data_IF_048567734649
#
_entry.id   IF_048567734649
#
_cell.length_a   1.000
_cell.length_b   1.000
_cell.length_c   1.000
_cell.angle_alpha   90.00
_cell.angle_beta   90.00
_cell.angle_gamma   90.00
#
_symmetry.space_group_name_H-M   'P 1'
#
loop_
_entity.id
_entity.type
_entity.pdbx_description
1 polymer ?
#
# COMPACT_ATOMS: atom_id res chain seq x y z
N UNK A 1 24.46 -22.60 -14.22
CA UNK A 1 22.98 -21.75 -14.56
C UNK A 1 22.11 -21.10 -13.38
N UNK A 2 21.67 -20.40 -12.90
CA UNK A 2 21.45 -20.13 -11.58
C UNK A 2 20.13 -19.47 -11.62
N UNK A 3 18.70 -20.34 -11.06
CA UNK A 3 17.81 -19.03 -10.11
C UNK A 3 17.95 -19.51 -8.72
N UNK A 4 18.08 -18.79 -7.48
CA UNK A 4 17.59 -18.54 -6.28
C UNK A 4 16.48 -17.94 -6.43
N UNK A 5 14.94 -19.12 -6.18
CA UNK A 5 13.71 -18.18 -6.41
C UNK A 5 13.45 -18.14 -4.38
N UNK A 6 13.91 -16.65 -4.26
CA UNK A 6 13.36 -16.16 -3.23
C UNK A 6 11.44 -16.06 -3.35
N UNK A 7 11.00 -16.12 -3.27
CA UNK A 7 9.69 -16.31 -3.14
C UNK A 7 9.09 -15.76 -1.90
N UNK A 8 8.76 -14.28 -2.23
CA UNK A 8 8.35 -13.77 -0.88
C UNK A 8 7.11 -13.77 -0.55
N UNK A 9 6.52 -14.66 0.76
CA UNK A 9 5.53 -14.85 1.37
C UNK A 9 4.04 -14.30 0.77
N UNK A 10 3.25 -14.48 -0.05
CA UNK A 10 1.99 -14.15 -0.74
C UNK A 10 1.07 -14.12 0.29
N UNK A 11 0.80 -12.91 0.77
CA UNK A 11 -0.23 -13.17 2.01
C UNK A 11 -1.81 -13.06 0.74
N UNK A 12 -2.50 -14.13 0.83
CA UNK A 12 -3.78 -13.75 0.48
C UNK A 12 -4.87 -12.83 1.56
N UNK A 13 -5.36 -11.71 0.58
CA UNK A 13 -5.94 -10.53 0.83
C UNK A 13 -7.54 -10.86 1.10
N UNK A 14 -7.87 -11.72 1.44
CA UNK A 14 -9.61 -11.52 1.89
C UNK A 14 -9.67 -10.33 2.63
N UNK A 15 -10.64 -9.16 2.07
CA UNK A 15 -11.19 -7.93 1.86
C UNK A 15 -10.65 -6.75 1.06
N UNK A 16 -10.46 -5.48 1.85
CA UNK A 16 -10.07 -4.72 0.74
C UNK A 16 -9.44 -3.56 1.42
N UNK A 17 -9.07 -2.27 0.79
CA UNK A 17 -8.18 -1.35 1.76
C UNK A 17 -8.97 -0.01 1.77
N UNK A 18 -9.70 0.31 2.84
CA UNK A 18 -10.50 1.21 2.76
C UNK A 18 -9.96 2.10 3.61
N UNK A 19 -10.02 3.55 3.84
CA UNK A 19 -9.56 4.33 4.78
C UNK A 19 -9.05 4.08 6.49
N UNK A 20 -9.84 3.05 7.39
CA UNK A 20 -10.47 2.86 8.35
C UNK A 20 -9.12 1.76 8.09
N UNK A 21 -8.63 0.96 7.26
CA UNK A 21 -8.16 -0.59 7.19
C UNK A 21 -8.34 -1.60 7.79
N UNK A 22 -9.91 -1.01 8.36
CA UNK A 22 -10.79 -2.91 9.50
C UNK A 22 -11.06 -3.77 8.86
N UNK A 23 -11.40 -3.17 6.59
CA UNK A 23 -12.27 -4.17 5.88
C UNK A 23 -11.04 -5.69 5.80
N UNK A 24 -10.14 -5.60 6.11
CA UNK A 24 -8.96 -7.05 6.00
C UNK A 24 -8.47 -7.40 7.35
N UNK A 25 -8.24 -8.85 6.85
CA UNK A 25 -7.65 -9.68 7.93
C UNK A 25 -6.51 -9.08 8.93
N UNK A 26 -6.57 -9.10 10.21
CA UNK A 26 -5.93 -8.39 11.33
C UNK A 26 -3.57 -8.46 10.49
N UNK A 27 -3.79 -9.65 9.41
CA UNK A 27 -2.47 -10.06 9.36
C UNK A 27 -1.79 -9.15 7.99
N UNK A 28 -2.70 -8.42 6.90
CA UNK A 28 -3.00 -7.98 6.06
C UNK A 28 -2.61 -6.31 6.07
N UNK A 29 -3.96 -6.26 7.36
CA UNK A 29 -3.23 -4.59 7.95
C UNK A 29 -2.29 -4.87 8.66
N UNK A 30 -1.52 -5.35 9.26
CA UNK A 30 0.12 -5.45 9.53
C UNK A 30 0.78 -5.31 9.01
N UNK A 31 1.12 -5.69 7.54
CA UNK A 31 1.75 -6.07 6.51
C UNK A 31 1.68 -4.61 5.54
N UNK A 32 0.30 -4.40 5.41
CA UNK A 32 -0.38 -3.09 4.51
C UNK A 32 0.46 -1.78 5.73
N UNK A 33 0.55 -1.59 6.82
CA UNK A 33 1.22 -0.64 7.82
C UNK A 33 2.55 -0.62 7.25
N UNK A 34 3.25 -1.59 7.92
CA UNK A 34 4.63 -1.95 7.65
C UNK A 34 5.26 -1.31 6.32
N UNK A 35 4.59 -1.57 5.28
CA UNK A 35 5.21 -1.08 3.90
C UNK A 35 4.41 0.57 3.80
N UNK A 36 3.36 0.79 4.59
CA UNK A 36 3.44 2.72 4.54
C UNK A 36 4.31 3.14 5.13
N UNK A 37 4.76 2.71 6.35
CA UNK A 37 6.01 2.86 6.95
C UNK A 37 7.37 2.85 6.30
N UNK A 38 7.11 1.66 6.04
CA UNK A 38 8.49 1.32 4.80
C UNK A 38 8.67 2.56 3.76
N UNK A 39 7.57 2.86 3.14
CA UNK A 39 7.43 3.64 1.77
C UNK A 39 7.49 5.07 2.23
N UNK A 40 7.50 5.68 3.65
CA UNK A 40 7.81 6.98 3.92
C UNK A 40 9.84 6.90 4.50
N UNK A 41 10.35 6.04 4.63
CA UNK A 41 11.54 6.18 4.99
C UNK A 41 12.60 6.72 3.92
N UNK A 42 13.32 7.45 3.78
CA UNK A 42 13.59 8.36 2.70
C UNK A 42 15.13 7.35 2.27
N UNK A 43 15.29 7.21 1.22
CA UNK A 43 16.22 6.26 0.74
C UNK A 43 17.83 6.88 1.20
N UNK A 44 18.96 5.96 1.88
CA UNK A 44 19.79 6.50 2.48
C UNK A 44 20.79 7.75 2.31
N UNK A 45 20.07 8.76 2.19
CA UNK A 45 20.82 10.27 2.05
C UNK A 45 20.35 10.85 2.68
N UNK A 46 18.98 10.74 3.16
CA UNK A 46 18.24 11.70 4.41
C UNK A 46 17.95 11.25 5.53
N UNK A 47 18.82 12.11 6.40
CA UNK A 47 18.46 11.66 7.77
C UNK A 47 16.70 11.61 8.42
N UNK A 48 15.97 10.39 8.85
CA UNK A 48 14.92 10.87 9.07
C UNK A 48 13.80 10.02 8.80
N UNK A 49 12.72 9.67 9.46
CA UNK A 49 11.62 8.87 9.01
C UNK A 49 10.47 9.91 8.62
N UNK A 50 10.26 9.90 7.53
CA UNK A 50 8.67 10.24 7.15
C UNK A 50 7.53 9.72 8.11
N UNK A 51 6.55 10.43 8.16
CA UNK A 51 5.02 9.82 8.64
C UNK A 51 4.41 9.70 7.65
N UNK A 52 3.54 8.89 7.59
CA UNK A 52 2.39 8.68 7.27
C UNK A 52 1.32 8.95 7.40
N UNK A 53 0.59 9.77 6.89
CA UNK A 53 -0.43 10.95 6.84
C UNK A 53 -1.43 10.93 6.13
N UNK A 54 -2.10 11.24 5.84
CA UNK A 54 -4.12 11.34 4.90
C UNK A 54 -3.76 10.23 4.00
N UNK A 55 -4.12 9.22 4.66
CA UNK A 55 -4.47 7.91 4.32
C UNK A 55 -5.70 7.87 3.85
N UNK A 56 -6.15 7.52 2.19
CA UNK A 56 -7.58 7.51 1.77
C UNK A 56 -7.57 5.85 1.23
N UNK A 57 -7.02 4.86 1.32
CA UNK A 57 -7.46 3.33 1.02
C UNK A 57 -6.05 3.56 -0.19
N UNK A 58 -6.29 4.56 -1.19
CA UNK A 58 -6.01 3.85 -2.18
C UNK A 58 -4.41 4.72 -2.55
N UNK A 59 -4.05 5.74 -1.35
CA UNK A 59 -3.04 6.68 -1.52
C UNK A 59 -3.38 7.51 -0.14
N UNK A 60 -1.84 7.87 0.00
CA UNK A 60 -1.15 8.36 1.30
C UNK A 60 -0.06 9.67 1.13
N UNK A 61 0.03 10.18 2.17
CA UNK A 61 1.25 11.32 2.33
C UNK A 61 2.13 10.59 2.92
N UNK A 62 3.39 10.73 2.56
CA UNK A 62 4.78 11.17 3.33
C UNK A 62 5.24 11.98 3.92
N UNK A 63 4.99 12.59 5.06
CA UNK A 63 5.33 13.98 5.75
C UNK A 63 6.70 14.18 6.46
N UNK A 64 7.51 14.71 5.99
CA UNK A 64 8.95 14.77 6.70
C UNK A 64 9.39 16.77 7.07
N UNK A 65 9.53 16.79 8.54
CA UNK A 65 9.57 17.96 9.12
C UNK A 65 11.25 17.90 9.28
N UNK A 66 12.13 18.98 8.64
CA UNK A 66 13.63 18.93 8.94
C UNK A 66 13.62 20.63 9.15
N UNK A 67 13.92 20.69 10.79
CA UNK A 67 14.03 22.50 11.05
C UNK A 67 12.80 23.32 10.54
N UNK A 68 12.43 24.27 9.66
CA UNK A 68 11.39 24.81 9.46
C UNK A 68 10.59 24.02 7.88
N UNK A 69 11.26 23.60 7.66
CA UNK A 69 10.87 22.80 6.29
C UNK A 69 10.10 21.89 5.98
N UNK A 70 9.01 21.52 5.72
CA UNK A 70 8.67 20.88 5.26
C UNK A 70 8.23 20.46 4.09
N UNK A 71 8.74 18.74 4.13
CA UNK A 71 8.67 17.86 2.90
C UNK A 71 7.14 16.91 2.68
N UNK A 72 6.46 17.04 1.83
CA UNK A 72 4.97 16.00 1.77
C UNK A 72 5.19 15.68 0.02
N UNK A 73 5.44 13.93 0.34
CA UNK A 73 5.15 13.28 -0.97
C UNK A 73 3.98 12.45 -0.67
N UNK A 74 3.14 12.52 -1.75
CA UNK A 74 2.01 12.02 -2.15
C UNK A 74 2.60 10.36 -2.90
N UNK A 75 1.72 9.32 -2.01
CA UNK A 75 2.56 8.20 -2.76
C UNK A 75 1.20 7.26 -2.84
N UNK A 76 0.79 6.79 -4.22
CA UNK A 76 -0.43 6.19 -4.66
C UNK A 76 -0.09 4.23 -4.27
N UNK A 77 -0.83 3.69 -4.29
CA UNK A 77 -1.08 2.35 -4.02
C UNK A 77 -1.24 1.89 -5.73
N UNK A 78 -0.61 0.54 -5.97
CA UNK A 78 -0.96 -0.16 -7.01
C UNK A 78 -2.04 -0.30 -7.53
N UNK A 79 -2.66 -0.19 -9.21
CA UNK A 79 -3.15 -0.06 -9.16
C UNK A 79 -3.79 -1.59 -9.36
N UNK A 80 -5.45 -1.90 -9.16
CA UNK A 80 -5.66 -3.28 -8.95
C UNK A 80 -5.63 -3.89 -7.58
N UNK A 81 -5.54 -3.17 -6.72
CA UNK A 81 -5.66 -3.59 -5.27
C UNK A 81 -7.47 -3.40 -4.91
N UNK A 82 -8.11 -4.10 -4.47
CA UNK A 82 -9.04 -3.80 -3.79
C UNK A 82 -9.39 -3.08 -2.71
N UNK A 83 -10.27 -2.02 -3.33
CA UNK A 83 -10.53 -0.63 -2.02
C UNK A 83 -11.97 -0.75 -1.62
N UNK A 84 -12.83 -1.33 -2.06
CA UNK A 84 -14.63 -1.43 -2.14
C UNK A 84 -15.16 -2.56 -1.65
N UNK A 85 -16.06 -2.41 -1.36
CA UNK A 85 -16.89 -3.91 -0.97
C UNK A 85 -17.95 -4.50 -2.49
N UNK A 86 -17.92 -3.81 -3.22
CA UNK A 86 -18.51 -3.84 -4.31
C UNK A 86 -17.73 -4.09 -5.62
N UNK A 87 -16.32 -4.59 -5.44
CA UNK A 87 -15.52 -5.32 -6.31
C UNK A 87 -14.74 -3.70 -6.55
N UNK A 88 -14.59 -2.18 -6.48
CA UNK A 88 -13.76 -1.39 -6.70
C UNK A 88 -12.48 -1.40 -6.10
N UNK A 89 -11.30 -0.86 -7.49
CA UNK A 89 -10.06 -1.31 -7.26
C UNK A 89 -9.59 0.42 -7.26
N UNK A 90 -8.48 0.43 -6.65
CA UNK A 90 -7.22 1.49 -6.88
C UNK A 90 -6.89 1.65 -8.44
N UNK A 91 -7.22 2.88 -8.45
CA UNK A 91 -7.17 3.40 -10.15
C UNK A 91 -6.17 4.76 -9.80
N UNK A 92 -4.58 5.22 -10.40
CA UNK A 92 -4.19 6.24 -10.14
C UNK A 92 -4.03 6.76 -8.41
N UNK A 93 -4.50 6.12 -7.31
CA UNK A 93 -4.44 6.27 -6.11
C UNK A 93 -6.01 6.51 -5.83
N UNK A 94 -7.00 6.53 -6.44
CA UNK A 94 -8.00 6.43 -5.82
C UNK A 94 -9.04 5.45 -6.18
N UNK A 95 -10.21 4.80 -5.04
CA UNK A 95 -11.03 3.94 -5.45
C UNK A 95 -11.67 4.35 -6.35
N UNK A 96 -11.90 3.10 -7.26
CA UNK A 96 -13.01 3.51 -8.71
C UNK A 96 -13.33 2.14 -8.86
N UNK A 97 -14.29 2.13 -9.90
CA UNK A 97 -15.19 1.04 -10.75
C UNK A 97 -16.47 0.48 -9.24
N UNK A 98 -16.37 -0.96 -9.35
CA UNK A 98 -17.53 -1.46 -8.60
C UNK A 98 -18.70 -1.71 -9.67
N UNK A 99 -19.43 -2.90 -9.64
CA UNK A 99 -20.25 -3.33 -10.33
C UNK A 99 -21.48 -4.60 -9.31
N UNK A 100 -22.43 -4.79 -10.19
CA UNK A 100 -23.43 -5.58 -9.49
C UNK A 100 -22.96 -7.69 -9.46
N UNK A 101 -21.48 -7.44 -9.18
CA UNK A 101 -21.14 -8.76 -8.80
C UNK A 101 -20.53 -8.85 -7.89
N UNK A 102 -20.79 -9.79 -6.73
CA UNK A 102 -20.17 -9.95 -5.73
C UNK A 102 -18.87 -10.85 -6.11
N UNK A 103 -17.85 -10.10 -6.60
CA UNK A 103 -16.53 -10.36 -6.86
C UNK A 103 -15.22 -11.24 -5.58
N UNK A 104 -15.57 -12.49 -5.50
CA UNK A 104 -14.73 -13.21 -4.34
C UNK A 104 -13.16 -13.20 -5.03
N UNK A 105 -12.42 -12.25 -3.91
CA UNK A 105 -11.24 -11.90 -3.93
C UNK A 105 -10.01 -12.60 -4.51
N UNK A 106 -9.43 -12.97 -5.70
CA UNK A 106 -8.09 -13.58 -5.44
C UNK A 106 -6.94 -12.27 -6.11
N UNK A 107 -6.29 -11.90 -5.57
CA UNK A 107 -5.33 -10.75 -5.89
C UNK A 107 -3.54 -11.19 -4.79
N UNK A 108 -3.12 -11.63 -5.86
CA UNK A 108 -1.89 -11.47 -5.53
C UNK A 108 -0.76 -10.52 -5.50
N UNK A 109 -0.39 -10.30 -3.75
CA UNK A 109 0.25 -9.01 -3.76
C UNK A 109 1.93 -9.20 -3.88
N UNK A 110 2.07 -8.25 -5.14
CA UNK A 110 3.57 -9.01 -5.77
C UNK A 110 4.76 -7.74 -4.54
N UNK A 111 5.78 -8.06 -3.88
CA UNK A 111 6.71 -6.85 -3.08
C UNK A 111 7.65 -6.64 -4.54
N UNK A 112 7.75 -5.54 -4.00
CA UNK A 112 8.89 -4.46 -5.43
C UNK A 112 10.51 -5.09 -4.81
N UNK A 113 11.12 -5.29 -5.39
CA UNK A 113 12.15 -5.56 -5.65
C UNK A 113 13.36 -4.97 -5.36
N UNK A 114 14.39 -5.76 -4.70
CA UNK A 114 15.23 -4.60 -3.73
C UNK A 114 16.33 -3.75 -4.36
N UNK A 115 15.73 -3.70 -5.79
CA UNK A 115 17.20 -3.23 -7.21
C UNK A 115 16.07 -1.91 -7.94
N UNK A 116 14.97 -1.62 -7.25
CA UNK A 116 14.06 0.21 -8.00
C UNK A 116 14.35 0.99 -7.16
#
# INVERSE_FOLDING_TARGET
LQIVISDSPKVSMDGYVDKSKSQMAPICRAALEEQLKARCRPPGFYEGAGEVTNFDGCSFKCKLTRGNTEISQQVKLENGIPCGPNGEKCKHGKCVGGGTSRITCRVTFVPKSGYE
#
